data_IF_191397991323
#
_entry.id   IF_191397991323
#
_cell.length_a   1.000
_cell.length_b   1.000
_cell.length_c   1.000
_cell.angle_alpha   90.00
_cell.angle_beta   90.00
_cell.angle_gamma   90.00
#
_symmetry.space_group_name_H-M   'P 1'
#
loop_
_entity.id
_entity.type
_entity.pdbx_description
1 polymer ?
#
# COMPACT_ATOMS: atom_id res chain seq x y z
N UNK A 1 -10.42 -23.41 5.69
CA UNK A 1 -9.43 -22.85 4.24
C UNK A 1 -9.28 -21.65 4.24
N UNK A 2 -8.01 -20.77 4.21
CA UNK A 2 -8.11 -19.30 4.22
C UNK A 2 -8.52 -18.78 3.13
N UNK A 3 -8.85 -17.08 3.36
CA UNK A 3 -9.73 -16.42 2.26
C UNK A 3 -8.99 -16.21 0.87
N UNK A 4 -7.48 -16.33 1.38
CA UNK A 4 -6.15 -15.96 0.26
C UNK A 4 -5.08 -17.55 0.35
N UNK A 5 -6.15 -18.80 0.67
CA UNK A 5 -5.36 -19.94 0.48
C UNK A 5 -4.54 -19.98 -0.51
N UNK A 6 -3.52 -20.57 -0.74
CA UNK A 6 -2.05 -20.69 -2.12
C UNK A 6 -2.22 -19.58 -2.80
N UNK A 7 -3.16 -18.02 -2.16
CA UNK A 7 -2.41 -17.44 -3.26
C UNK A 7 -0.91 -16.57 -3.13
N UNK A 8 -0.04 -16.43 -4.30
CA UNK A 8 1.07 -15.84 -4.27
C UNK A 8 0.95 -14.08 -3.90
N UNK A 9 1.56 -13.70 -3.13
CA UNK A 9 0.96 -11.85 -3.53
C UNK A 9 2.22 -11.33 -2.67
N UNK A 10 2.64 -10.83 -3.74
CA UNK A 10 4.19 -9.57 -3.60
C UNK A 10 3.35 -7.92 -2.67
N UNK A 11 3.93 -8.06 -1.58
CA UNK A 11 3.88 -6.79 -0.94
C UNK A 11 4.91 -5.64 -0.60
N UNK A 12 5.14 -4.68 -1.31
CA UNK A 12 6.36 -3.58 -1.19
C UNK A 12 6.06 -2.74 0.83
N UNK A 13 7.49 -2.31 0.65
CA UNK A 13 6.89 -1.71 1.84
C UNK A 13 6.13 -2.18 3.05
N UNK A 14 7.22 -2.96 2.98
CA UNK A 14 6.14 -4.70 3.61
C UNK A 14 7.15 -4.71 5.65
N UNK A 15 8.50 -3.74 5.28
CA UNK A 15 9.12 -3.88 6.75
C UNK A 15 8.92 -3.16 7.89
N UNK A 16 7.22 -2.45 7.75
CA UNK A 16 6.77 -1.64 8.39
C UNK A 16 5.26 -1.19 8.49
N UNK A 17 4.52 -0.50 9.71
CA UNK A 17 3.39 -0.21 9.08
C UNK A 17 2.29 -0.83 8.62
N UNK A 18 1.77 -0.28 7.15
CA UNK A 18 0.54 -1.04 6.54
C UNK A 18 1.32 -1.90 5.66
N UNK A 19 2.30 -2.14 5.55
CA UNK A 19 2.83 -3.36 4.51
C UNK A 19 3.36 -4.41 5.75
N UNK A 20 3.56 -4.26 6.79
CA UNK A 20 3.77 -5.53 7.63
C UNK A 20 2.43 -6.01 7.74
N UNK A 21 1.35 -5.20 8.33
CA UNK A 21 0.06 -5.41 8.87
C UNK A 21 -0.78 -6.58 7.94
N UNK A 22 -0.30 -6.22 6.81
CA UNK A 22 -0.91 -6.57 5.27
C UNK A 22 -0.21 -7.83 4.81
N UNK A 23 1.08 -8.00 5.28
CA UNK A 23 1.48 -9.52 5.70
C UNK A 23 1.75 -10.21 6.43
N UNK A 24 1.20 -9.78 7.78
CA UNK A 24 0.52 -10.92 8.93
C UNK A 24 -0.72 -10.92 8.49
N UNK A 25 -1.55 -10.06 8.10
CA UNK A 25 -2.91 -10.33 8.07
C UNK A 25 -3.01 -11.51 6.79
N UNK A 26 -2.48 -11.64 5.62
CA UNK A 26 -2.84 -12.81 4.90
C UNK A 26 -1.66 -13.59 4.68
N UNK A 27 -0.88 -13.62 5.81
CA UNK A 27 0.07 -14.63 5.94
C UNK A 27 -1.43 -15.52 7.18
N UNK A 28 -1.77 -15.12 7.68
CA UNK A 28 -3.19 -15.82 8.60
C UNK A 28 -3.97 -16.31 7.49
N UNK A 29 -4.45 -15.96 6.25
CA UNK A 29 -5.33 -16.35 5.34
C UNK A 29 -4.76 -17.38 4.50
N UNK A 30 -3.40 -17.88 4.73
CA UNK A 30 -3.07 -18.59 3.92
C UNK A 30 -2.33 -18.41 2.75
N UNK A 31 -2.16 -16.82 2.43
CA UNK A 31 -1.09 -16.93 1.44
C UNK A 31 0.33 -16.96 1.73
N UNK A 32 0.52 -17.00 0.27
CA UNK A 32 2.43 -17.30 0.10
C UNK A 32 3.12 -15.73 -0.43
N UNK A 33 3.21 -15.34 0.48
CA UNK A 33 4.27 -14.14 0.55
C UNK A 33 5.84 -13.79 0.16
N UNK A 34 5.17 -12.21 -0.77
CA UNK A 34 7.05 -11.91 -1.13
C UNK A 34 6.99 -10.96 -0.74
N UNK A 35 7.66 -10.45 0.28
CA UNK A 35 7.78 -8.97 0.90
C UNK A 35 8.93 -8.67 0.38
N UNK A 36 8.99 -7.24 0.49
CA UNK A 36 9.98 -6.50 -0.46
C UNK A 36 9.80 -4.86 0.55
N UNK A 37 11.24 -4.10 0.99
CA UNK A 37 11.47 -3.00 1.35
C UNK A 37 12.89 -2.87 0.87
N UNK A 38 13.50 -1.41 0.85
CA UNK A 38 14.54 -1.13 1.39
C UNK A 38 15.36 -1.19 2.68
N UNK A 39 14.49 -1.36 3.19
CA UNK A 39 15.15 -1.85 4.76
C UNK A 39 15.34 -3.46 4.52
N UNK A 40 16.14 -3.87 4.57
CA UNK A 40 16.20 -5.52 4.43
C UNK A 40 16.36 -6.18 6.05
N UNK A 41 16.48 -5.50 7.36
CA UNK A 41 16.80 -5.74 8.50
C UNK A 41 15.00 -6.29 9.19
N UNK A 42 13.98 -4.62 8.45
CA UNK A 42 13.05 -5.62 8.86
C UNK A 42 12.25 -5.61 8.39
N UNK A 43 11.83 -6.08 6.92
CA UNK A 43 11.77 -7.07 5.73
C UNK A 43 11.89 -8.02 5.96
N UNK A 44 13.27 -8.60 6.46
CA UNK A 44 13.47 -10.37 6.91
C UNK A 44 12.82 -10.53 8.20
N UNK A 45 12.78 -9.53 8.86
CA UNK A 45 12.41 -9.93 10.33
C UNK A 45 10.23 -10.08 10.58
N UNK A 46 10.01 -9.48 9.09
CA UNK A 46 8.38 -9.39 9.17
C UNK A 46 7.98 -10.77 8.67
N UNK A 47 9.17 -11.13 7.35
CA UNK A 47 8.89 -12.52 6.70
C UNK A 47 8.89 -13.42 7.52
N UNK A 48 10.45 -13.52 8.14
CA UNK A 48 10.48 -15.12 9.57
C UNK A 48 8.97 -14.69 10.74
N UNK A 49 8.21 -13.69 10.81
CA UNK A 49 7.56 -13.72 11.91
C UNK A 49 6.14 -14.14 10.90
N UNK A 50 5.66 -14.08 9.41
CA UNK A 50 4.46 -14.53 8.63
C UNK A 50 4.12 -16.08 9.11
N UNK A 51 3.26 -16.55 9.01
CA UNK A 51 2.66 -17.89 8.92
C UNK A 51 2.65 -18.38 7.75
N UNK A 52 3.32 -19.76 7.75
CA UNK A 52 3.32 -20.15 6.26
C UNK A 52 4.40 -20.14 5.49
N UNK A 53 4.39 -19.90 3.88
CA UNK A 53 5.59 -19.51 3.29
C UNK A 53 5.82 -18.27 2.90
N UNK A 54 6.92 -17.27 3.37
CA UNK A 54 6.94 -16.23 3.58
C UNK A 54 8.45 -15.77 2.99
N UNK A 55 9.29 -15.13 1.70
CA UNK A 55 10.30 -14.96 1.56
C UNK A 55 10.31 -13.33 1.45
N UNK A 56 12.21 -12.60 1.54
CA UNK A 56 11.97 -11.66 0.95
C UNK A 56 12.65 -11.06 0.45
N UNK A 57 12.47 -10.08 -0.52
CA UNK A 57 13.54 -9.33 -1.58
C UNK A 57 13.89 -7.95 -1.14
N UNK A 58 15.07 -7.69 -1.47
CA UNK A 58 15.06 -6.25 -0.84
C UNK A 58 15.19 -5.46 -2.24
N UNK A 59 14.47 -4.63 -1.82
CA UNK A 59 13.95 -3.39 -3.03
C UNK A 59 14.10 -2.07 -3.02
N UNK A 60 14.28 -1.29 -3.79
CA UNK A 60 14.14 0.41 -4.13
C UNK A 60 13.18 -0.27 -4.67
N UNK A 61 11.76 0.92 -4.46
CA UNK A 61 10.97 0.71 -5.67
C UNK A 61 10.78 1.76 -6.98
N UNK A 62 12.01 2.42 -6.50
CA UNK A 62 12.22 3.86 -7.52
C UNK A 62 13.25 3.18 -8.41
N UNK A 63 13.53 1.95 -8.17
CA UNK A 63 14.83 1.40 -9.61
C UNK A 63 13.31 0.60 -10.43
N UNK A 64 13.27 0.85 -11.49
CA UNK A 64 13.04 0.16 -12.85
C UNK A 64 13.22 -1.28 -13.20
N UNK A 65 14.74 -1.20 -12.97
CA UNK A 65 15.46 -2.66 -13.00
C UNK A 65 15.14 -3.83 -11.50
N UNK A 66 14.93 -3.23 -10.54
CA UNK A 66 14.30 -3.75 -9.60
C UNK A 66 13.44 -5.13 -9.68
N UNK A 67 12.38 -4.32 -10.49
CA UNK A 67 10.92 -4.79 -10.68
C UNK A 67 10.87 -6.52 -11.51
N UNK A 68 11.37 -6.34 -12.83
CA UNK A 68 11.27 -7.42 -13.48
C UNK A 68 12.10 -8.73 -12.65
N UNK A 69 13.18 -8.38 -11.61
CA UNK A 69 14.15 -9.35 -10.88
C UNK A 69 13.14 -9.94 -9.78
N UNK A 70 12.18 -8.93 -9.66
CA UNK A 70 11.61 -9.23 -8.46
C UNK A 70 10.17 -10.47 -8.96
N UNK A 71 9.74 -10.21 -10.22
CA UNK A 71 8.69 -10.77 -10.27
C UNK A 71 9.36 -12.03 -11.15
N UNK A 72 10.40 -11.90 -10.99
CA UNK A 72 11.16 -13.77 -12.16
C UNK A 72 11.36 -14.66 -10.56
N UNK A 73 11.84 -13.58 -9.60
CA UNK A 73 12.22 -14.40 -7.83
C UNK A 73 10.84 -14.87 -7.77
N UNK A 74 9.75 -14.32 -7.49
CA UNK A 74 8.55 -14.94 -7.42
C UNK A 74 7.62 -15.82 -8.39
N UNK A 75 8.28 -15.82 -9.48
CA UNK A 75 7.76 -17.11 -10.14
C UNK A 75 8.78 -18.47 -9.81
N UNK A 76 9.75 -18.09 -9.76
CA UNK A 76 10.99 -19.00 -9.50
C UNK A 76 10.96 -19.86 -7.83
N UNK A 77 10.35 -19.25 -6.98
CA UNK A 77 9.71 -19.24 -5.66
C UNK A 77 8.41 -19.89 -5.51
N UNK A 78 7.49 -19.87 -6.21
CA UNK A 78 6.64 -20.09 -6.14
C UNK A 78 5.36 -20.56 -7.51
N UNK A 79 5.82 -20.42 -8.66
CA UNK A 79 5.48 -20.60 -9.80
C UNK A 79 3.84 -19.43 -10.57
N UNK A 80 3.83 -18.78 -9.60
CA UNK A 80 2.87 -17.83 -10.19
C UNK A 80 2.89 -16.62 -9.46
N UNK A 81 1.95 -15.29 -10.06
CA UNK A 81 2.06 -14.26 -9.51
C UNK A 81 -0.05 -13.96 -9.42
N UNK A 82 -0.65 -13.58 -8.09
CA UNK A 82 -1.99 -13.56 -7.79
C UNK A 82 -2.19 -12.03 -7.19
N UNK A 83 -1.22 -11.58 -6.55
CA UNK A 83 -1.72 -10.11 -6.29
C UNK A 83 -0.78 -9.28 -5.94
N UNK A 84 -0.40 -8.19 -6.37
CA UNK A 84 0.48 -7.31 -5.96
C UNK A 84 -0.08 -6.40 -5.16
N UNK A 85 0.29 -5.72 -4.02
CA UNK A 85 0.62 -4.73 -3.07
C UNK A 85 1.29 -3.52 -2.88
N UNK A 86 1.12 -2.72 -4.30
CA UNK A 86 1.79 -1.14 -4.05
C UNK A 86 1.47 -0.54 -3.08
N UNK A 87 2.47 -0.45 -1.88
CA UNK A 87 1.75 -0.04 -0.73
C UNK A 87 3.33 0.80 -0.41
N UNK A 88 4.34 0.94 -0.66
CA UNK A 88 5.69 1.44 -0.03
C UNK A 88 5.41 2.97 -0.96
N UNK A 89 6.12 3.39 0.45
CA UNK A 89 5.80 5.21 0.72
C UNK A 89 6.28 5.68 1.37
N UNK A 90 6.85 6.82 1.45
CA UNK A 90 7.50 8.20 2.30
C UNK A 90 6.24 9.43 2.11
N UNK A 91 6.40 9.99 3.21
CA UNK A 91 6.43 11.43 3.45
C UNK A 91 6.95 12.94 3.78
N UNK A 92 7.31 13.58 2.90
CA UNK A 92 7.28 14.98 3.25
C UNK A 92 6.60 15.82 3.73
N UNK A 93 6.34 16.75 4.93
CA UNK A 93 5.61 17.33 5.08
C UNK A 93 6.53 19.10 4.78
N UNK A 94 5.82 19.44 3.18
CA UNK A 94 5.83 20.89 2.95
C UNK A 94 4.50 21.33 2.09
N UNK A 95 4.24 22.84 2.12
CA UNK A 95 3.25 23.07 1.23
C UNK A 95 4.06 23.80 0.24
N UNK A 96 3.46 24.60 -0.98
CA UNK A 96 3.81 25.38 -1.92
C UNK A 96 5.17 25.83 -1.71
N UNK A 97 4.75 26.76 -0.85
CA UNK A 97 6.06 27.83 -0.76
C UNK A 97 7.52 26.84 -0.15
N UNK A 98 7.10 25.77 0.50
CA UNK A 98 8.46 25.21 1.13
C UNK A 98 9.12 23.88 0.76
N UNK A 99 8.13 23.33 -0.16
CA UNK A 99 8.48 22.45 -0.95
C UNK A 99 9.86 22.63 -1.86
N UNK A 100 10.78 21.63 -1.11
CA UNK A 100 12.24 21.42 -2.15
C UNK A 100 11.91 20.42 -3.02
N UNK A 101 12.83 21.24 -4.28
CA UNK A 101 12.09 20.47 -5.63
C UNK A 101 12.91 19.03 -5.56
N UNK A 102 13.93 18.66 -4.73
CA UNK A 102 14.39 17.24 -4.35
C UNK A 102 13.38 16.20 -3.92
N UNK A 103 12.81 16.48 -2.79
CA UNK A 103 11.86 15.96 -1.75
C UNK A 103 10.87 16.18 -2.85
N UNK A 104 10.08 16.71 -3.48
CA UNK A 104 8.84 16.87 -4.42
C UNK A 104 9.53 15.67 -5.44
N UNK A 105 10.69 15.29 -6.14
CA UNK A 105 11.00 14.58 -6.76
C UNK A 105 11.17 12.86 -6.35
N UNK A 106 11.17 13.04 -4.93
CA UNK A 106 11.69 11.74 -4.38
C UNK A 106 10.09 11.05 -3.75
N UNK A 107 9.44 11.84 -3.26
CA UNK A 107 7.81 11.51 -2.92
C UNK A 107 7.40 11.04 -4.73
N UNK A 108 7.39 11.68 -5.89
CA UNK A 108 6.95 10.94 -6.99
C UNK A 108 7.64 9.95 -7.44
N UNK A 109 8.88 9.43 -7.37
CA UNK A 109 9.74 8.53 -7.58
C UNK A 109 8.90 7.16 -6.58
N UNK A 110 8.87 7.81 -5.50
CA UNK A 110 8.71 6.42 -4.54
C UNK A 110 7.48 5.77 -4.72
N UNK A 111 6.26 6.83 -5.10
CA UNK A 111 4.55 6.64 -5.06
C UNK A 111 4.80 6.43 -6.40
N UNK A 112 4.63 7.49 -7.31
CA UNK A 112 4.08 7.04 -8.98
C UNK A 112 4.53 6.29 -9.80
N UNK A 113 5.78 6.45 -9.72
CA UNK A 113 6.50 5.97 -10.79
C UNK A 113 7.02 4.27 -9.92
N UNK A 114 6.71 4.13 -8.78
CA UNK A 114 7.13 2.51 -8.39
C UNK A 114 5.91 1.68 -8.44
N UNK A 115 4.68 2.55 -7.89
CA UNK A 115 3.31 1.85 -8.48
C UNK A 115 3.18 1.78 -10.04
N UNK A 116 3.67 2.61 -10.94
CA UNK A 116 3.68 2.31 -12.36
C UNK A 116 4.68 1.09 -12.63
N UNK A 117 5.78 1.06 -12.41
CA UNK A 117 6.70 0.04 -12.07
C UNK A 117 6.00 -1.57 -11.76
N UNK A 118 5.81 -1.39 -10.48
CA UNK A 118 4.69 -2.73 -10.00
C UNK A 118 4.32 -3.26 -11.21
N UNK A 119 3.01 -2.24 -11.42
CA UNK A 119 2.02 -2.55 -12.51
C UNK A 119 2.08 -3.36 -13.43
N UNK A 120 2.88 -2.32 -14.17
CA UNK A 120 4.00 -2.75 -15.36
C UNK A 120 4.45 -4.13 -15.53
N UNK A 121 4.98 -4.42 -14.71
CA UNK A 121 5.86 -5.34 -14.22
C UNK A 121 5.09 -6.96 -14.48
N UNK A 122 3.99 -6.57 -13.18
CA UNK A 122 2.74 -7.94 -12.42
C UNK A 122 2.06 -8.19 -13.62
N UNK A 123 1.50 -7.23 -14.47
CA UNK A 123 0.27 -7.59 -15.46
C UNK A 123 0.71 -8.63 -16.66
N UNK A 124 1.78 -8.65 -17.16
CA UNK A 124 1.95 -9.99 -17.78
C UNK A 124 1.91 -11.24 -17.42
N UNK A 125 2.71 -11.27 -15.91
CA UNK A 125 3.04 -12.38 -14.81
C UNK A 125 1.45 -12.89 -14.33
N UNK A 126 0.95 -12.29 -14.00
CA UNK A 126 -0.59 -12.42 -13.57
C UNK A 126 -1.69 -12.83 -14.72
N UNK A 127 -1.40 -12.36 -15.72
CA UNK A 127 -1.99 -13.01 -17.03
C UNK A 127 -1.61 -14.19 -17.29
N UNK A 128 -0.57 -14.85 -17.44
CA UNK A 128 -0.32 -16.42 -17.27
C UNK A 128 -0.93 -16.98 -16.15
N UNK A 129 -0.75 -16.24 -15.24
CA UNK A 129 -1.48 -16.81 -13.88
C UNK A 129 -2.79 -17.33 -13.78
N UNK A 130 -3.88 -16.66 -14.77
CA UNK A 130 -4.91 -16.56 -14.85
C UNK A 130 -5.74 -15.24 -14.61
N UNK A 131 -5.09 -14.21 -14.47
CA UNK A 131 -5.63 -13.19 -13.81
C UNK A 131 -5.17 -13.25 -12.30
N UNK A 132 -5.92 -12.32 -11.41
CA UNK A 132 -5.36 -11.18 -10.20
C UNK A 132 -6.13 -10.14 -9.99
N UNK A 133 -5.59 -9.50 -8.37
CA UNK A 133 -5.80 -7.99 -7.57
C UNK A 133 -4.61 -7.65 -7.92
N UNK A 134 -4.78 -6.35 -8.51
CA UNK A 134 -3.84 -4.79 -8.10
C UNK A 134 -4.48 -4.43 -7.11
N UNK A 135 -3.64 -3.41 -6.29
CA UNK A 135 -4.04 -3.08 -4.91
C UNK A 135 -2.92 -1.86 -4.71
N UNK A 136 -3.58 -0.92 -5.29
CA UNK A 136 -2.49 0.05 -5.09
C UNK A 136 -2.63 1.24 -3.70
N UNK A 137 -1.94 1.53 -2.97
CA UNK A 137 -2.31 2.15 -1.52
C UNK A 137 -1.98 3.71 -1.98
N UNK A 138 -3.15 4.33 -1.86
CA UNK A 138 -3.93 5.89 -2.11
C UNK A 138 -3.43 6.33 -0.84
N UNK A 139 -4.46 7.43 -0.87
CA UNK A 139 -5.15 8.56 0.54
C UNK A 139 -6.01 8.85 0.47
N UNK A 140 -6.77 9.41 1.10
CA UNK A 140 -7.45 10.39 1.77
C UNK A 140 -7.22 11.72 0.76
N UNK A 141 -5.60 12.23 1.50
CA UNK A 141 -4.66 13.16 0.40
C UNK A 141 -5.41 13.19 -0.74
N UNK A 142 -5.66 12.26 -2.00
CA UNK A 142 -5.84 12.33 -3.23
C UNK A 142 -7.52 12.50 -3.35
N UNK A 143 -8.44 12.96 -2.37
CA UNK A 143 -9.56 13.39 -2.52
C UNK A 143 -9.71 14.69 -1.59
N UNK A 144 -9.41 14.94 -0.68
CA UNK A 144 -9.24 16.51 -0.26
C UNK A 144 -8.51 16.81 -0.17
N UNK A 145 -8.22 17.94 0.01
CA UNK A 145 -6.61 19.16 0.13
C UNK A 145 -6.10 19.38 1.37
N UNK A 146 -5.14 19.08 1.25
CA UNK A 146 -4.11 19.29 2.41
C UNK A 146 -3.22 20.07 2.25
N UNK A 147 -2.60 20.87 2.53
CA UNK A 147 -2.01 22.07 2.54
C UNK A 147 -0.30 21.68 2.82
N UNK A 148 -0.45 20.95 4.06
CA UNK A 148 1.02 20.38 4.54
C UNK A 148 1.96 19.47 3.41
N UNK A 149 0.80 18.87 2.43
CA UNK A 149 1.21 17.42 1.77
C UNK A 149 1.11 17.68 0.12
N UNK A 150 1.89 18.46 -0.13
CA UNK A 150 1.45 19.39 -1.82
C UNK A 150 2.17 17.90 -2.74
N UNK A 151 3.71 17.72 -1.88
CA UNK A 151 3.93 16.28 -3.68
C UNK A 151 3.28 15.09 -3.21
N UNK A 152 2.93 14.60 -1.83
CA UNK A 152 2.33 12.87 -1.50
C UNK A 152 0.67 13.49 -1.73
N UNK A 153 0.07 14.69 -1.90
CA UNK A 153 -1.18 14.31 -2.01
C UNK A 153 -1.34 14.66 -3.70
N UNK A 154 -0.36 14.96 -4.56
CA UNK A 154 -0.20 15.00 -5.95
C UNK A 154 0.33 13.66 -6.44
N UNK A 155 1.27 12.65 -5.95
CA UNK A 155 1.10 11.47 -6.16
C UNK A 155 0.29 10.88 -5.77
N UNK A 156 -0.60 10.45 -4.56
CA UNK A 156 -1.91 9.91 -4.30
C UNK A 156 -2.66 10.18 -4.90
N UNK A 157 -3.01 11.39 -5.51
CA UNK A 157 -3.96 12.06 -6.45
C UNK A 157 -3.27 10.70 -7.89
N UNK A 158 -2.37 11.08 -8.36
CA UNK A 158 -1.54 10.27 -9.76
C UNK A 158 -2.21 8.84 -9.56
N UNK A 159 -1.93 8.32 -8.12
CA UNK A 159 -2.13 6.66 -7.98
C UNK A 159 -3.60 6.47 -8.05
N UNK A 160 -4.60 7.53 -7.72
CA UNK A 160 -5.84 7.74 -7.89
C UNK A 160 -6.34 7.20 -9.53
N UNK A 161 -5.76 7.93 -9.95
CA UNK A 161 -6.26 7.60 -11.88
C UNK A 161 -5.72 7.08 -12.66
N UNK A 162 -4.32 6.46 -12.08
CA UNK A 162 -3.62 5.03 -12.99
C UNK A 162 -4.24 3.95 -12.42
N UNK A 163 -4.55 4.16 -11.23
CA UNK A 163 -5.41 2.52 -11.00
C UNK A 163 -6.84 2.30 -11.65
N UNK A 164 -7.74 3.52 -12.00
CA UNK A 164 -8.63 3.62 -13.27
C UNK A 164 -8.49 3.16 -14.62
N UNK A 165 -7.01 4.18 -15.12
CA UNK A 165 -6.83 3.38 -16.09
C UNK A 165 -6.62 1.87 -16.70
N UNK A 166 -5.35 1.31 -15.21
CA UNK A 166 -5.41 0.25 -15.77
C UNK A 166 -6.54 -0.80 -15.53
N UNK A 167 -7.20 -0.54 -14.30
CA UNK A 167 -8.50 -1.52 -14.09
C UNK A 167 -8.95 -1.39 -15.97
N UNK A 168 -9.66 -0.40 -16.61
CA UNK A 168 -9.80 -0.24 -18.03
C UNK A 168 -9.40 -0.56 -18.88
N UNK A 169 -8.00 -1.00 -19.07
CA UNK A 169 -6.85 -1.44 -19.83
C UNK A 169 -6.81 -2.95 -19.89
N UNK A 170 -7.20 -3.52 -18.29
CA UNK A 170 -7.50 -4.80 -17.41
C UNK A 170 -8.50 -5.73 -18.22
N UNK A 171 -9.76 -4.73 -18.06
CA UNK A 171 -10.89 -5.24 -18.78
C UNK A 171 -10.95 -4.91 -20.37
N UNK A 172 -10.34 -4.76 -21.08
CA UNK A 172 -10.48 -4.66 -22.25
C UNK A 172 -9.65 -5.89 -22.92
N UNK A 173 -8.45 -5.77 -22.23
CA UNK A 173 -7.82 -7.17 -22.63
C UNK A 173 -8.16 -8.57 -22.50
N UNK A 174 -9.26 -8.11 -21.50
CA UNK A 174 -10.02 -9.64 -20.88
C UNK A 174 -9.28 -10.22 -20.10
N UNK A 175 -8.20 -9.89 -19.28
CA UNK A 175 -7.05 -10.91 -18.71
C UNK A 175 -7.44 -11.05 -17.42
N UNK A 176 -8.89 -11.01 -16.71
CA UNK A 176 -8.89 -11.54 -15.58
C UNK A 176 -8.58 -10.25 -14.33
N UNK A 177 -7.45 -9.16 -14.41
CA UNK A 177 -6.77 -8.77 -13.86
C UNK A 177 -7.58 -7.73 -13.35
N UNK A 178 -8.14 -7.33 -12.08
CA UNK A 178 -8.88 -6.33 -11.11
C UNK A 178 -7.52 -5.10 -10.66
N UNK A 179 -8.01 -4.11 -10.81
CA UNK A 179 -6.91 -3.03 -10.11
C UNK A 179 -7.78 -1.58 -9.61
N UNK A 180 -7.63 -1.91 -8.03
CA UNK A 180 -8.17 -1.14 -7.14
C UNK A 180 -7.40 -0.18 -6.36
N UNK A 181 -8.24 1.37 -5.71
CA UNK A 181 -7.17 1.64 -5.16
C UNK A 181 -7.59 2.01 -3.51
N UNK A 182 -7.03 1.70 -2.49
CA UNK A 182 -7.48 1.98 -1.27
C UNK A 182 -6.91 3.33 -0.73
N UNK A 183 -7.83 4.25 -0.22
CA UNK A 183 -7.87 5.30 0.49
C UNK A 183 -7.78 5.83 2.04
N UNK A 184 -6.65 5.51 2.69
CA UNK A 184 -6.67 5.46 4.29
C UNK A 184 -6.61 6.85 4.64
N UNK A 185 -7.18 7.06 5.81
CA UNK A 185 -7.03 8.60 6.38
C UNK A 185 -5.99 8.52 7.53
N UNK A 186 -6.01 8.70 8.90
CA UNK A 186 -4.93 8.50 9.59
C UNK A 186 -4.86 7.30 10.19
N UNK A 187 -3.65 6.20 9.99
CA UNK A 187 -3.91 5.16 10.81
C UNK A 187 -2.42 5.26 11.44
N UNK A 188 -2.84 4.69 12.01
CA UNK A 188 -1.16 4.59 13.26
C UNK A 188 -0.25 3.93 13.06
N UNK A 189 0.52 4.17 12.26
CA UNK A 189 1.88 3.91 11.74
C UNK A 189 3.00 4.78 11.57
N UNK A 190 4.28 4.45 11.91
CA UNK A 190 5.54 5.16 12.06
C UNK A 190 5.61 6.46 10.94
N UNK A 191 4.89 6.75 10.09
CA UNK A 191 4.85 7.61 9.40
C UNK A 191 3.80 9.27 9.54
N UNK A 192 2.94 8.06 10.11
CA UNK A 192 1.85 9.20 11.24
C UNK A 192 2.21 9.39 12.32
N UNK A 193 2.77 8.93 12.96
CA UNK A 193 3.43 9.07 14.09
C UNK A 193 4.50 10.32 13.94
N UNK A 194 5.37 10.38 13.13
CA UNK A 194 6.28 11.35 12.76
C UNK A 194 5.72 12.59 12.22
N UNK A 195 4.88 12.38 11.40
CA UNK A 195 3.75 13.81 10.95
C UNK A 195 3.05 14.36 11.96
N UNK A 196 2.32 13.54 13.22
CA UNK A 196 1.92 14.30 13.94
C UNK A 196 2.65 14.83 15.23
N UNK A 197 4.15 14.46 15.11
CA UNK A 197 5.25 15.31 15.98
C UNK A 197 5.62 16.27 15.40
N UNK A 198 5.66 16.16 13.85
CA UNK A 198 6.18 17.35 13.35
C UNK A 198 4.80 18.43 12.99
N UNK A 199 3.89 18.44 12.61
CA UNK A 199 2.94 19.06 12.58
C UNK A 199 1.94 19.77 14.12
N UNK A 200 2.03 19.11 15.32
CA UNK A 200 1.64 19.30 16.23
C UNK A 200 1.66 19.23 17.74
N UNK A 201 3.33 18.55 17.64
CA UNK A 201 4.22 18.03 18.72
C UNK A 201 3.50 17.33 19.30
N UNK A 202 2.79 16.21 18.97
CA UNK A 202 2.14 15.19 19.51
C UNK A 202 2.85 14.03 19.29
N UNK A 203 3.75 13.79 20.39
CA UNK A 203 4.23 12.05 20.45
C UNK A 203 3.06 11.02 20.80
N UNK A 204 2.51 10.51 20.07
CA UNK A 204 1.40 9.68 20.01
C UNK A 204 2.24 8.44 21.33
N UNK A 205 3.01 7.71 20.89
CA UNK A 205 3.53 6.65 21.69
C UNK A 205 4.65 6.94 23.14
N UNK A 206 4.19 8.40 23.41
CA UNK A 206 5.12 9.01 24.50
C UNK A 206 3.64 9.00 25.32
N UNK A 207 2.40 9.20 25.37
CA UNK A 207 1.44 9.92 26.01
C UNK A 207 1.04 8.81 27.00
N UNK A 208 0.14 9.08 28.34
CA UNK A 208 0.27 8.67 29.43
C UNK A 208 -0.81 7.06 29.13
N UNK A 209 -2.19 7.04 28.05
CA UNK A 209 -2.50 6.44 27.33
C UNK A 209 -2.47 6.46 25.79
N UNK A 210 -1.73 5.85 25.11
CA UNK A 210 -1.49 5.65 23.89
C UNK A 210 -2.58 5.64 22.80
N UNK A 211 -3.56 3.96 23.37
CA UNK A 211 -4.42 3.85 22.95
C UNK A 211 -5.74 4.53 22.92
N UNK A 212 -6.21 5.22 24.16
CA UNK A 212 -7.06 6.30 24.42
C UNK A 212 -6.73 7.19 23.79
N UNK A 213 -5.74 8.00 23.12
CA UNK A 213 -5.39 9.04 22.80
C UNK A 213 -5.40 8.96 21.30
N UNK A 214 -4.78 7.63 20.68
CA UNK A 214 -5.52 7.50 19.15
C UNK A 214 -6.87 7.50 19.31
N UNK A 215 -7.87 6.65 19.57
CA UNK A 215 -9.30 6.74 19.59
C UNK A 215 -9.48 7.87 20.22
N UNK A 216 -9.27 8.78 20.86
CA UNK A 216 -9.94 10.23 20.99
C UNK A 216 -9.72 10.95 19.81
N UNK A 217 -8.79 10.74 18.93
CA UNK A 217 -7.83 11.59 17.46
C UNK A 217 -8.66 11.09 16.55
N UNK A 218 -9.58 9.90 16.71
CA UNK A 218 -10.33 9.16 15.53
C UNK A 218 -8.73 8.40 14.48
N UNK A 219 -7.83 7.88 14.91
CA UNK A 219 -6.78 7.39 14.23
C UNK A 219 -7.13 6.13 14.27
N UNK A 220 -6.80 5.28 13.24
CA UNK A 220 -7.70 4.24 12.80
C UNK A 220 -6.09 2.76 13.09
N UNK A 221 -6.45 1.40 13.25
CA UNK A 221 -5.19 0.61 13.34
C UNK A 221 -4.40 0.35 11.83
N UNK A 222 -3.01 -0.15 11.64
CA UNK A 222 -2.93 -0.91 10.49
C UNK A 222 -3.86 -1.93 10.15
N UNK A 223 -4.71 -2.53 11.04
CA UNK A 223 -5.52 -4.06 10.75
C UNK A 223 -6.42 -3.54 9.99
N UNK A 224 -7.20 -2.45 9.99
CA UNK A 224 -8.35 -1.97 9.38
C UNK A 224 -8.04 -1.92 8.21
N UNK A 225 -6.61 -1.35 7.51
CA UNK A 225 -6.29 -1.71 6.49
C UNK A 225 -6.36 -2.75 5.47
N UNK A 226 -5.20 -3.56 6.29
CA UNK A 226 -5.03 -5.26 6.33
C UNK A 226 -6.52 -5.66 6.02
N UNK A 227 -7.42 -5.87 6.47
CA UNK A 227 -8.52 -6.39 6.60
C UNK A 227 -9.10 -6.00 4.98
N UNK A 228 -9.14 -4.36 4.63
CA UNK A 228 -9.62 -4.12 3.14
C UNK A 228 -8.41 -4.90 2.01
N UNK A 229 -7.36 -4.70 2.49
CA UNK A 229 -6.29 -5.54 1.47
C UNK A 229 -6.64 -7.07 1.34
N UNK A 230 -6.93 -7.89 2.48
CA UNK A 230 -7.47 -9.13 2.48
C UNK A 230 -8.78 -9.39 1.59
N UNK A 231 -9.50 -8.44 1.45
CA UNK A 231 -10.73 -8.26 1.03
C UNK A 231 -10.62 -8.12 -0.68
N UNK A 232 -9.69 -7.29 -1.10
CA UNK A 232 -9.81 -6.85 -2.22
C UNK A 232 -8.74 -8.29 -3.07
N UNK A 233 -7.59 -8.77 -1.79
CA UNK A 233 -6.70 -9.89 -2.50
C UNK A 233 -8.01 -11.29 -2.39
N UNK A 234 -9.07 -11.19 -2.06
CA UNK A 234 -9.95 -12.38 -1.87
C UNK A 234 -10.72 -12.36 -3.28
N UNK A 235 -11.58 -13.72 -3.57
CA UNK A 235 -12.92 -13.70 -4.35
C UNK A 235 -13.83 -13.21 -3.88
N UNK A 236 -14.21 -12.41 -3.00
CA UNK A 236 -14.82 -11.72 -2.51
C UNK A 236 -15.05 -10.16 -3.09
N UNK A 237 -13.85 -9.98 -3.80
CA UNK A 237 -14.34 -8.73 -4.54
C UNK A 237 -13.75 -9.27 -5.83
N UNK A 238 -14.64 -9.98 -6.69
CA UNK A 238 -14.28 -10.55 -7.79
C UNK A 238 -15.27 -9.78 -9.19
N UNK A 239 -16.13 -8.60 -8.83
CA UNK A 239 -17.01 -7.56 -9.59
C UNK A 239 -16.31 -5.83 -9.07
N UNK A 240 -15.22 -6.28 -8.31
CA UNK A 240 -14.87 -4.66 -7.80
C UNK A 240 -13.48 -4.44 -9.13
N UNK A 241 -13.65 -3.84 -9.42
CA UNK A 241 -12.38 -3.03 -10.82
C UNK A 241 -12.37 -2.07 -10.67
N UNK A 242 -11.57 -1.08 -10.64
CA UNK A 242 -11.60 0.80 -10.64
C UNK A 242 -12.16 1.25 -9.72
N UNK A 243 -12.21 0.51 -8.18
CA UNK A 243 -12.84 1.47 -7.21
C UNK A 243 -11.73 2.22 -6.08
N UNK A 244 -12.30 3.22 -5.88
CA UNK A 244 -11.68 3.93 -4.78
C UNK A 244 -12.33 3.52 -3.44
N UNK A 245 -11.64 2.72 -2.43
CA UNK A 245 -12.26 2.28 -1.16
C UNK A 245 -11.60 3.01 -0.06
N UNK A 246 -12.06 4.02 0.26
CA UNK A 246 -12.02 4.66 1.60
C UNK A 246 -11.93 4.12 3.10
N UNK A 247 -11.02 4.33 3.61
CA UNK A 247 -10.56 3.87 5.28
C UNK A 247 -10.48 5.02 6.04
N UNK A 248 -11.39 5.95 6.29
CA UNK A 248 -11.25 7.09 7.38
C UNK A 248 -12.08 7.55 8.02
N UNK A 249 -12.51 6.48 8.87
CA UNK A 249 -13.72 6.91 10.28
C UNK A 249 -14.69 7.93 10.11
N UNK A 250 -15.03 8.20 8.57
CA UNK A 250 -15.78 9.31 8.17
C UNK A 250 -14.98 10.70 7.72
N UNK A 251 -13.73 10.88 8.17
CA UNK A 251 -12.95 12.32 7.61
C UNK A 251 -13.48 13.15 6.35
N UNK A 252 -13.20 12.12 5.84
CA UNK A 252 -13.91 13.31 4.61
C UNK A 252 -15.04 13.33 3.91
N UNK A 253 -16.07 13.17 4.30
CA UNK A 253 -17.30 13.10 4.19
C UNK A 253 -18.49 13.84 6.04
N UNK A 254 -17.04 14.13 6.74
CA UNK A 254 -17.81 14.81 8.17
C UNK A 254 -17.39 16.41 7.77
N UNK A 255 -18.10 17.50 8.38
CA UNK A 255 -17.68 18.77 8.71
C UNK A 255 -16.75 18.62 9.81
N UNK A 256 -15.39 19.06 9.11
CA UNK A 256 -14.32 19.24 10.19
C UNK A 256 -14.68 20.09 11.56
N UNK A 257 -14.91 19.68 12.32
CA UNK A 257 -14.87 20.40 13.95
C UNK A 257 -13.93 21.21 14.27
N UNK A 258 -14.45 22.83 14.28
CA UNK A 258 -13.35 23.43 14.24
C UNK A 258 -13.34 23.13 15.78
#
# INVERSE_FOLDING_TARGET
MGRVEDKVVVITGAGSGLGEADAHRLSHEGARLVLTDINAEEGKRVADECIGEAMFFEQDVKEESSWPRLIEATVEAFGRLDVLVNNAGIAHIANIESAATDQWHDILRVHLDGTFFGCRSAIPEMTKSGGGSIINMSSVAALVGLSSYLAYSTAKGGIRSMTKSIASYCREEKNLIRCNSIHPGSISTPMVHDALETLSGIKLMEQEDPEATRKAMGIGEPLDVANMVLFLASEESKHINGAELVIDNGDTIGQMSR
#
